data_IF_948566741306
#
_entry.id   IF_948566741306
#
_cell.length_a   1.000
_cell.length_b   1.000
_cell.length_c   1.000
_cell.angle_alpha   90.00
_cell.angle_beta   90.00
_cell.angle_gamma   90.00
#
_symmetry.space_group_name_H-M   'P 1'
#
loop_
_entity.id
_entity.type
_entity.pdbx_description
1 polymer ?
#
# COMPACT_ATOMS: atom_id res chain seq x y z
N UNK A 1 -25.25 21.86 -12.00
CA UNK A 1 -24.13 20.73 -11.43
C UNK A 1 -23.46 20.04 -12.65
N UNK A 2 -22.09 20.25 -12.50
CA UNK A 2 -21.13 19.89 -12.98
C UNK A 2 -20.68 18.08 -12.89
N UNK A 3 -20.81 16.89 -13.53
CA UNK A 3 -20.96 15.81 -13.37
C UNK A 3 -19.32 15.61 -13.50
N UNK A 4 -18.41 15.65 -12.45
CA UNK A 4 -16.75 15.53 -12.76
C UNK A 4 -16.98 13.66 -13.35
N UNK A 5 -15.96 14.02 -14.34
CA UNK A 5 -15.61 12.29 -14.33
C UNK A 5 -15.27 11.49 -13.36
N UNK A 6 -15.93 10.06 -13.03
CA UNK A 6 -15.31 9.39 -11.81
C UNK A 6 -14.38 8.57 -13.15
N UNK A 7 -13.42 7.94 -12.62
CA UNK A 7 -12.20 7.72 -13.50
C UNK A 7 -12.41 5.82 -11.82
N UNK A 8 -12.48 4.93 -12.97
CA UNK A 8 -12.23 3.45 -11.80
C UNK A 8 -11.53 2.99 -11.99
N UNK A 9 -10.46 3.10 -11.15
CA UNK A 9 -9.50 1.99 -10.69
C UNK A 9 -9.38 0.64 -9.88
N UNK A 10 -8.95 -0.39 -11.04
CA UNK A 10 -8.78 -1.89 -10.58
C UNK A 10 -7.56 -1.75 -10.31
N UNK A 11 -7.70 -2.34 -8.88
CA UNK A 11 -6.20 -2.47 -8.01
C UNK A 11 -6.11 -4.24 -8.24
N UNK A 12 -4.79 -4.68 -9.27
CA UNK A 12 -4.40 -5.94 -8.67
C UNK A 12 -3.55 -6.16 -7.63
N UNK A 13 -3.34 -8.03 -7.18
CA UNK A 13 -2.17 -7.59 -6.53
C UNK A 13 -0.55 -7.55 -7.61
N UNK A 14 0.36 -6.42 -7.07
CA UNK A 14 1.89 -6.81 -7.42
C UNK A 14 2.91 -7.51 -7.33
N UNK A 15 3.25 -7.68 -8.02
CA UNK A 15 4.59 -8.83 -8.20
C UNK A 15 5.57 -7.77 -7.45
N UNK A 16 5.67 -6.40 -7.67
CA UNK A 16 6.50 -5.65 -7.56
C UNK A 16 6.88 -5.48 -5.97
N UNK A 17 5.51 -5.54 -5.08
CA UNK A 17 5.06 -5.00 -3.99
C UNK A 17 6.12 -6.73 -3.25
N UNK A 18 5.64 -7.76 -3.83
CA UNK A 18 6.03 -9.14 -3.07
C UNK A 18 7.22 -9.63 -3.49
N UNK A 19 8.00 -8.79 -4.49
CA UNK A 19 9.28 -8.92 -4.27
C UNK A 19 10.12 -8.02 -3.40
N UNK A 20 9.37 -6.66 -3.32
CA UNK A 20 10.29 -5.76 -2.55
C UNK A 20 9.92 -6.28 -1.22
N UNK A 21 9.15 -7.04 -0.53
CA UNK A 21 8.62 -7.71 0.45
C UNK A 21 9.75 -8.64 1.28
N UNK A 22 10.08 -9.34 -0.16
CA UNK A 22 10.81 -10.49 0.26
C UNK A 22 12.07 -10.28 0.09
N UNK A 23 12.62 -9.08 -0.95
CA UNK A 23 13.81 -8.75 -0.44
C UNK A 23 14.23 -7.88 0.94
N UNK A 24 13.67 -7.21 1.27
CA UNK A 24 13.34 -6.62 2.55
C UNK A 24 13.28 -7.49 3.94
N UNK A 25 12.76 -8.81 3.44
CA UNK A 25 13.00 -9.74 4.22
C UNK A 25 14.06 -10.46 5.06
N UNK A 26 14.79 -11.15 3.62
CA UNK A 26 15.74 -11.70 3.25
C UNK A 26 16.91 -10.46 4.24
N UNK A 27 16.89 -9.41 3.55
CA UNK A 27 17.72 -8.15 4.37
C UNK A 27 17.76 -8.58 6.07
N UNK A 28 16.47 -8.19 6.76
CA UNK A 28 16.19 -7.82 7.84
C UNK A 28 16.63 -9.12 8.68
N UNK A 29 16.20 -10.56 8.07
CA UNK A 29 17.30 -11.66 8.65
C UNK A 29 18.32 -11.89 8.05
N UNK A 30 19.08 -11.70 7.37
CA UNK A 30 20.83 -11.54 7.42
C UNK A 30 21.70 -10.56 8.12
N UNK A 31 20.53 -9.21 8.38
CA UNK A 31 21.29 -8.33 9.27
C UNK A 31 21.03 -8.90 10.99
N UNK A 32 19.90 -9.55 11.60
CA UNK A 32 19.19 -10.17 12.60
C UNK A 32 20.71 -11.07 12.84
N UNK A 33 20.74 -12.32 11.94
CA UNK A 33 21.47 -13.39 11.84
C UNK A 33 22.91 -12.59 12.01
N UNK A 34 23.45 -11.58 11.57
CA UNK A 34 25.18 -11.21 11.64
C UNK A 34 24.93 -10.84 13.23
N UNK A 35 23.87 -10.15 14.20
CA UNK A 35 23.75 -9.75 15.55
C UNK A 35 23.56 -10.36 16.38
N UNK A 36 22.76 -11.44 16.15
CA UNK A 36 22.74 -12.86 16.91
C UNK A 36 24.35 -13.45 17.38
N UNK A 37 24.40 -13.79 15.87
CA UNK A 37 26.20 -14.19 15.73
C UNK A 37 27.08 -13.77 16.52
N UNK A 38 27.00 -12.34 16.74
CA UNK A 38 28.07 -11.21 17.51
C UNK A 38 27.57 -11.37 19.05
N UNK A 39 26.64 -11.67 19.49
CA UNK A 39 25.96 -11.99 20.70
C UNK A 39 26.22 -13.14 21.32
N UNK A 40 25.76 -14.22 20.47
CA UNK A 40 25.98 -15.72 21.11
C UNK A 40 27.60 -16.21 21.12
N UNK A 41 27.85 -16.49 22.25
CA UNK A 41 29.30 -16.97 21.46
C UNK A 41 29.39 -18.76 21.38
N UNK A 42 27.53 -19.16 21.55
CA UNK A 42 27.42 -20.33 20.92
C UNK A 42 26.80 -20.40 19.76
N UNK A 43 27.25 -21.27 18.79
CA UNK A 43 26.49 -21.19 17.12
C UNK A 43 25.75 -21.83 17.04
N UNK A 44 24.76 -22.64 17.94
CA UNK A 44 23.73 -23.28 18.57
C UNK A 44 22.41 -22.66 18.75
N UNK A 45 23.26 -21.79 19.42
CA UNK A 45 21.97 -20.61 19.72
C UNK A 45 21.51 -19.70 19.09
N UNK A 46 22.56 -18.77 18.20
CA UNK A 46 22.26 -18.03 16.86
C UNK A 46 21.49 -18.60 16.21
N UNK A 47 21.77 -19.95 15.79
CA UNK A 47 20.91 -21.16 14.82
C UNK A 47 19.48 -20.94 15.05
N UNK A 48 19.59 -21.08 16.47
CA UNK A 48 17.97 -21.55 16.77
C UNK A 48 17.15 -20.03 16.89
N UNK A 49 17.86 -19.23 17.86
CA UNK A 49 17.31 -17.59 17.67
C UNK A 49 17.08 -17.25 16.03
N UNK A 50 18.10 -17.68 14.91
CA UNK A 50 17.92 -17.20 13.73
C UNK A 50 16.23 -18.21 12.98
N UNK A 51 16.10 -19.37 13.32
CA UNK A 51 14.89 -19.78 12.81
C UNK A 51 13.90 -19.42 13.46
N UNK A 52 13.51 -18.67 14.73
CA UNK A 52 12.32 -18.24 15.40
C UNK A 52 12.05 -17.12 14.51
N UNK A 53 12.90 -16.52 14.32
CA UNK A 53 13.30 -15.22 13.94
C UNK A 53 12.62 -15.17 12.40
N UNK A 54 12.91 -16.22 11.53
CA UNK A 54 12.44 -16.37 10.45
C UNK A 54 11.11 -17.09 9.97
N UNK A 55 10.77 -17.37 11.18
CA UNK A 55 9.37 -17.88 11.45
C UNK A 55 8.23 -16.97 11.96
N UNK A 56 8.51 -15.84 12.61
CA UNK A 56 7.81 -15.43 13.00
C UNK A 56 7.63 -13.86 11.98
N UNK A 57 8.97 -13.58 11.53
CA UNK A 57 8.90 -12.77 10.32
C UNK A 57 7.66 -13.03 8.78
N UNK A 58 8.06 -14.52 8.77
CA UNK A 58 6.95 -15.12 7.63
C UNK A 58 5.75 -15.11 7.89
N UNK A 59 5.12 -15.35 9.35
CA UNK A 59 3.93 -15.15 9.39
C UNK A 59 3.29 -13.87 9.81
N UNK A 60 4.25 -12.58 9.95
CA UNK A 60 3.72 -11.10 9.34
C UNK A 60 3.67 -11.03 8.25
N UNK A 61 3.94 -11.51 7.31
CA UNK A 61 4.66 -11.21 5.91
C UNK A 61 3.13 -11.90 5.58
N UNK A 62 2.96 -13.03 5.93
CA UNK A 62 1.89 -14.07 5.04
C UNK A 62 0.73 -13.50 5.72
N UNK A 63 0.48 -12.79 6.94
CA UNK A 63 -0.77 -11.95 7.21
C UNK A 63 -1.39 -11.09 6.66
N UNK A 64 -0.39 -10.54 6.44
CA UNK A 64 -0.11 -9.11 5.56
C UNK A 64 -0.58 -9.57 3.87
N UNK A 65 -1.87 -10.17 3.88
CA UNK A 65 -2.52 -10.00 2.59
C UNK A 65 -3.50 -7.91 2.32
N UNK A 66 -2.37 -7.50 1.48
CA UNK A 66 -2.74 -5.87 1.16
C UNK A 66 -3.89 -5.85 0.37
N UNK A 67 -5.30 -5.85 1.45
CA UNK A 67 -6.26 -5.22 0.65
C UNK A 67 -6.49 -4.25 0.09
N UNK A 68 -6.65 -4.14 -1.49
CA UNK A 68 -6.52 -3.02 -2.18
C UNK A 68 -7.84 -2.79 -2.64
N UNK A 69 -8.91 -2.26 -2.28
CA UNK A 69 -9.93 -2.33 -2.91
C UNK A 69 -10.29 -1.45 -4.12
N UNK A 70 -10.95 -1.79 -5.09
CA UNK A 70 -11.27 -1.19 -6.18
C UNK A 70 -11.96 0.14 -5.56
N UNK A 71 -11.74 1.11 -6.48
CA UNK A 71 -11.63 2.71 -6.03
C UNK A 71 -12.54 3.25 -7.26
N UNK A 72 -12.88 4.39 -7.16
CA UNK A 72 -13.47 5.55 -8.06
C UNK A 72 -12.86 6.90 -7.83
N UNK A 73 -11.79 7.47 -8.50
CA UNK A 73 -11.71 9.01 -7.94
C UNK A 73 -11.80 9.37 -9.19
N UNK A 74 -12.38 10.91 -8.74
CA UNK A 74 -12.42 12.30 -9.48
C UNK A 74 -11.20 13.10 -9.84
N UNK A 75 -11.09 14.21 -10.65
CA UNK A 75 -10.41 14.78 -10.88
C UNK A 75 -10.10 15.86 -9.90
N UNK A 76 -11.47 16.28 -8.94
CA UNK A 76 -11.08 16.78 -7.25
C UNK A 76 -10.58 15.98 -6.31
N UNK A 77 -10.28 14.69 -6.82
CA UNK A 77 -9.56 13.51 -5.71
C UNK A 77 -10.54 12.98 -4.87
N UNK A 78 -12.22 13.12 -5.02
CA UNK A 78 -12.91 12.34 -4.19
C UNK A 78 -13.54 10.72 -4.88
N UNK A 79 -13.26 9.56 -3.62
CA UNK A 79 -12.80 8.57 -3.52
C UNK A 79 -14.15 8.13 -2.98
N UNK A 80 -14.80 6.91 -4.22
CA UNK A 80 -15.71 5.71 -3.82
C UNK A 80 -15.05 4.46 -4.02
N UNK A 81 -15.13 4.18 -2.82
CA UNK A 81 -14.62 2.76 -2.67
C UNK A 81 -15.70 1.80 -2.75
N UNK A 82 -15.57 0.83 -4.11
CA UNK A 82 -16.03 -0.06 -4.93
C UNK A 82 -15.90 -1.82 -3.75
N UNK A 83 -17.26 -2.34 -4.13
CA UNK A 83 -17.01 -3.59 -3.05
C UNK A 83 -16.03 -4.69 -4.60
N UNK A 84 -15.85 -5.88 -4.59
CA UNK A 84 -15.00 -6.90 -5.07
C UNK A 84 -15.76 -7.17 -6.41
N UNK A 85 -17.39 -7.12 -6.50
CA UNK A 85 -18.23 -7.06 -7.41
C UNK A 85 -18.27 -5.70 -8.12
N UNK A 86 -18.28 -5.70 -9.79
CA UNK A 86 -18.27 -4.24 -10.66
C UNK A 86 -19.74 -3.69 -10.74
N UNK A 87 -20.61 -4.24 -9.49
CA UNK A 87 -21.36 -3.17 -9.65
C UNK A 87 -21.59 -2.10 -8.10
N UNK A 88 -21.86 -0.76 -8.89
CA UNK A 88 -21.59 0.60 -7.98
C UNK A 88 -21.93 0.52 -6.86
N UNK A 89 -21.92 -0.51 -6.04
CA UNK A 89 -22.08 -0.25 -4.54
C UNK A 89 -21.33 0.36 -3.32
N UNK A 90 -21.18 1.88 -3.72
CA UNK A 90 -20.24 2.78 -2.67
C UNK A 90 -20.52 2.15 -1.56
N UNK A 91 -19.51 1.44 -1.05
CA UNK A 91 -19.53 1.09 0.59
C UNK A 91 -18.99 2.28 1.40
N UNK A 92 -18.03 3.02 0.90
CA UNK A 92 -17.51 4.12 2.12
C UNK A 92 -17.24 5.33 0.76
N UNK A 93 -17.05 6.69 1.10
CA UNK A 93 -17.01 7.93 0.93
C UNK A 93 -15.52 8.29 1.75
N UNK A 94 -14.53 8.96 0.63
CA UNK A 94 -13.18 8.88 0.82
C UNK A 94 -12.67 10.42 0.30
N UNK A 95 -11.74 11.26 0.84
CA UNK A 95 -11.28 12.32 0.37
C UNK A 95 -9.94 12.10 0.06
N UNK A 96 -9.10 12.48 -1.01
CA UNK A 96 -7.64 12.11 -1.13
C UNK A 96 -7.13 13.57 -0.38
N UNK A 97 -6.29 13.32 0.76
CA UNK A 97 -5.88 14.01 1.57
C UNK A 97 -4.38 14.67 1.03
N UNK A 98 -3.71 16.10 0.86
CA UNK A 98 -3.03 16.60 0.56
C UNK A 98 -1.21 15.77 0.98
N UNK A 99 -1.44 15.63 1.89
CA UNK A 99 -0.36 14.74 2.26
C UNK A 99 -0.23 13.61 1.54
N UNK A 100 -0.91 12.67 0.43
CA UNK A 100 -0.64 12.21 -0.63
C UNK A 100 0.33 12.58 -1.03
N UNK A 101 1.62 11.56 -1.79
CA UNK A 101 2.64 11.96 -2.55
C UNK A 101 3.00 10.41 -3.51
N UNK A 102 3.64 11.08 -4.18
CA UNK A 102 4.63 10.35 -5.05
C UNK A 102 6.23 9.66 -5.16
N UNK A 103 6.37 8.65 -4.84
CA UNK A 103 7.74 8.11 -5.08
C UNK A 103 7.96 7.23 -6.18
N UNK A 104 9.29 7.42 -7.06
CA UNK A 104 9.88 6.41 -7.85
C UNK A 104 9.23 4.88 -8.58
N UNK A 105 8.66 4.54 -7.30
CA UNK A 105 8.68 3.15 -7.56
C UNK A 105 6.85 2.76 -6.69
N UNK A 106 6.29 3.95 -6.25
CA UNK A 106 4.99 3.53 -6.03
C UNK A 106 4.15 5.11 -5.44
N UNK A 107 2.84 5.26 -5.80
CA UNK A 107 1.86 5.95 -5.06
C UNK A 107 1.53 5.99 -3.76
N UNK A 108 1.54 6.91 -2.83
CA UNK A 108 0.82 7.02 -1.26
C UNK A 108 -0.33 7.98 -1.58
N UNK A 109 -1.14 6.83 -1.31
CA UNK A 109 -2.23 8.04 -0.84
C UNK A 109 -2.89 7.71 0.27
N UNK A 110 -2.97 8.97 1.40
CA UNK A 110 -3.88 9.10 2.21
C UNK A 110 -5.15 9.46 1.92
N UNK A 111 -6.16 9.24 2.82
CA UNK A 111 -7.65 9.14 2.57
C UNK A 111 -8.27 9.65 3.99
N UNK A 112 -8.91 10.58 3.72
CA UNK A 112 -9.70 10.73 5.10
C UNK A 112 -11.07 10.02 4.78
N UNK A 113 -11.81 8.81 5.84
CA UNK A 113 -12.88 8.62 5.17
C UNK A 113 -14.14 9.90 5.93
N UNK A 114 -15.19 10.04 5.15
CA UNK A 114 -15.93 11.27 5.37
C UNK A 114 -16.80 10.96 6.69
N UNK A 115 -17.03 9.90 6.94
CA UNK A 115 -18.21 9.59 8.06
C UNK A 115 -17.16 9.52 9.39
N UNK A 116 -16.42 9.39 9.47
CA UNK A 116 -14.96 9.32 10.54
C UNK A 116 -13.49 9.76 10.79
N UNK A 117 -13.81 11.21 11.20
CA UNK A 117 -12.66 12.33 11.15
C UNK A 117 -11.80 11.76 11.81
N UNK A 118 -11.61 10.64 12.35
CA UNK A 118 -10.47 9.78 13.20
C UNK A 118 -9.94 8.55 12.52
N UNK A 119 -10.06 8.04 10.81
CA UNK A 119 -9.69 7.07 10.51
C UNK A 119 -9.26 7.57 9.40
N UNK A 120 -7.95 7.82 9.32
CA UNK A 120 -6.96 7.86 8.33
C UNK A 120 -6.84 6.66 7.49
N UNK A 121 -6.88 6.15 6.07
CA UNK A 121 -6.45 5.33 5.24
C UNK A 121 -5.55 5.29 4.57
N UNK A 122 -4.34 4.60 4.84
CA UNK A 122 -3.17 5.00 3.78
C UNK A 122 -2.62 3.46 2.80
N UNK A 123 -2.78 3.53 1.40
CA UNK A 123 -2.78 2.56 0.48
C UNK A 123 -1.82 2.75 -0.25
N UNK A 124 -0.96 2.03 -0.87
CA UNK A 124 0.17 2.16 -1.16
C UNK A 124 0.11 1.44 -2.40
N UNK A 125 -0.13 2.00 -3.97
CA UNK A 125 -0.07 1.76 -5.46
C UNK A 125 0.86 1.87 -5.75
N UNK A 126 1.73 0.61 -6.13
CA UNK A 126 2.86 0.33 -7.01
C UNK A 126 2.06 0.36 -9.00
N UNK A 127 3.34 0.47 -9.68
CA UNK A 127 2.82 1.00 -10.96
C UNK A 127 1.87 -0.33 -11.80
N UNK A 128 2.46 -1.87 -11.23
CA UNK A 128 1.81 -3.07 -11.41
C UNK A 128 0.73 -3.79 -10.84
N UNK A 129 0.59 -2.55 -10.13
CA UNK A 129 -1.27 -2.94 -9.50
C UNK A 129 -2.30 -2.42 -10.47
N UNK A 130 -2.14 -1.46 -11.54
CA UNK A 130 -3.16 -0.63 -11.89
C UNK A 130 -2.62 -0.43 -13.46
N UNK A 131 -3.38 -0.53 -14.00
CA UNK A 131 -3.28 0.15 -15.56
C UNK A 131 -2.41 1.18 -15.85
N UNK A 132 -1.83 1.58 -16.94
CA UNK A 132 -0.61 2.49 -16.88
C UNK A 132 -1.42 3.85 -17.10
N UNK A 133 -2.35 3.89 -17.78
CA UNK A 133 -3.04 4.78 -17.66
C UNK A 133 -4.23 5.79 -16.60
N UNK A 134 -4.71 4.65 -15.55
CA UNK A 134 -5.07 4.94 -14.22
C UNK A 134 -3.66 5.40 -13.29
N UNK A 135 -2.77 4.36 -13.77
CA UNK A 135 -2.03 5.21 -12.59
C UNK A 135 -1.28 6.52 -13.04
N UNK A 136 -0.78 6.68 -13.95
CA UNK A 136 -0.70 8.12 -14.70
C UNK A 136 -1.87 8.99 -14.38
N UNK A 137 -3.18 9.22 -14.24
CA UNK A 137 -4.62 9.80 -13.80
C UNK A 137 -4.14 9.91 -12.05
N UNK A 138 -3.83 8.99 -11.79
CA UNK A 138 -3.67 8.83 -10.21
C UNK A 138 -2.47 10.52 -9.94
N UNK A 139 -1.80 10.23 -10.03
CA UNK A 139 -0.35 10.50 -10.25
C UNK A 139 -0.55 12.22 -10.73
N UNK A 140 -1.37 12.12 -11.77
CA UNK A 140 -2.02 13.89 -12.11
C UNK A 140 -2.67 14.56 -10.77
N UNK A 141 -3.66 13.45 -10.66
CA UNK A 141 -4.58 14.18 -9.34
C UNK A 141 -3.93 13.80 -7.98
N UNK A 142 -2.98 13.92 -7.77
CA UNK A 142 -2.04 13.52 -6.42
C UNK A 142 -1.28 14.73 -6.62
N UNK A 143 -0.80 15.31 -7.84
CA UNK A 143 -0.05 17.01 -8.14
C UNK A 143 -1.17 17.89 -7.62
N UNK A 144 -2.50 17.64 -8.52
CA UNK A 144 -2.87 18.96 -8.86
C UNK A 144 -3.13 19.75 -7.49
N UNK A 145 -3.63 17.75 -6.49
CA UNK A 145 -4.16 18.10 -4.96
C UNK A 145 -2.85 18.71 -4.09
N UNK A 146 -2.29 18.73 -4.56
CA UNK A 146 -0.77 19.20 -3.48
C UNK A 146 -0.51 20.58 -4.07
N UNK A 147 -1.00 20.99 -5.55
CA UNK A 147 -0.84 22.45 -5.79
C UNK A 147 -1.90 23.37 -5.24
N UNK A 148 -3.12 23.04 -4.74
CA UNK A 148 -4.19 23.32 -4.05
C UNK A 148 -3.60 24.14 -2.81
N UNK A 149 -2.58 23.90 -2.06
CA UNK A 149 -2.15 24.56 -1.09
C UNK A 149 -1.12 25.40 -1.15
#
# INVERSE_FOLDING_TARGET
MQRYSKYLIIVKSSVIAHRFQLVLFTLINAVMFLILHQLFLATQAAVIGFAIQSLLSYFIVAKNKQMSPNFQVNDIGEIDFLNDSTEAIVLNKGQLLAQSFIVPWCCVLYISEHELDSNKLKILIWPDMVDDTSYRRLCRIIRLRRQQI
#
